data_IF_697966907418
#
_entry.id   IF_697966907418
#
_cell.length_a   1.000
_cell.length_b   1.000
_cell.length_c   1.000
_cell.angle_alpha   90.00
_cell.angle_beta   90.00
_cell.angle_gamma   90.00
#
_symmetry.space_group_name_H-M   'P 1'
#
loop_
_entity.id
_entity.type
_entity.pdbx_description
1 polymer ?
#
# COMPACT_ATOMS: atom_id res chain seq x y z
N UNK A 1 22.26 -5.77 -12.00
CA UNK A 1 22.18 -4.79 -10.78
C UNK A 1 23.32 -5.48 -10.11
N UNK A 2 24.16 -5.39 -9.73
CA UNK A 2 25.58 -6.07 -9.00
C UNK A 2 24.75 -6.32 -7.50
N UNK A 3 25.84 -7.13 -6.96
CA UNK A 3 25.55 -7.55 -5.42
C UNK A 3 25.76 -6.19 -4.67
N UNK A 4 26.81 -5.64 -4.84
CA UNK A 4 27.00 -4.00 -4.06
C UNK A 4 25.88 -2.93 -4.28
N UNK A 5 25.11 -3.00 -5.20
CA UNK A 5 23.83 -2.11 -5.34
C UNK A 5 22.80 -2.50 -4.79
N UNK A 6 22.79 -3.94 -4.75
CA UNK A 6 21.69 -4.58 -3.93
C UNK A 6 21.62 -4.10 -2.68
N UNK A 7 23.15 -4.34 -1.63
CA UNK A 7 23.11 -3.91 -0.94
C UNK A 7 23.03 -2.65 -0.16
N UNK A 8 24.05 -1.77 -1.56
CA UNK A 8 23.72 0.03 -1.04
C UNK A 8 22.43 -0.10 -0.47
N UNK A 9 21.43 -0.13 -1.64
CA UNK A 9 19.73 -0.17 -2.01
C UNK A 9 19.37 -0.43 -0.48
N UNK A 10 19.39 -2.20 -0.07
CA UNK A 10 19.26 -2.34 1.58
C UNK A 10 20.00 -1.60 3.27
N UNK A 11 20.72 -0.60 2.78
CA UNK A 11 21.70 0.00 4.04
C UNK A 11 20.70 1.09 3.72
N UNK A 12 20.47 1.75 2.66
CA UNK A 12 19.45 2.99 2.33
C UNK A 12 18.30 3.01 2.98
N UNK A 13 17.79 2.10 2.51
CA UNK A 13 16.16 1.51 2.81
C UNK A 13 16.19 1.12 4.71
N UNK A 14 16.91 0.27 5.37
CA UNK A 14 17.26 0.45 6.53
C UNK A 14 17.52 1.70 7.06
N UNK A 15 18.62 2.79 6.54
CA UNK A 15 18.68 3.65 7.54
C UNK A 15 17.19 5.36 7.39
N UNK A 16 16.65 4.92 6.21
CA UNK A 16 15.41 5.38 6.12
C UNK A 16 13.90 4.91 7.10
N UNK A 17 14.23 3.71 7.76
CA UNK A 17 13.15 3.25 8.19
C UNK A 17 13.35 3.80 9.51
N UNK A 18 14.83 3.90 9.76
CA UNK A 18 15.00 3.64 11.32
C UNK A 18 15.23 5.68 11.66
N UNK A 19 15.23 6.57 10.84
CA UNK A 19 14.96 7.79 10.74
C UNK A 19 13.56 8.26 11.08
N UNK A 20 12.67 7.47 10.38
CA UNK A 20 11.26 7.62 10.69
C UNK A 20 10.61 7.03 12.32
N UNK A 21 11.10 5.34 12.69
CA UNK A 21 11.13 5.47 13.96
C UNK A 21 11.79 6.57 14.53
N UNK A 22 12.84 7.41 14.68
CA UNK A 22 12.94 8.07 15.75
C UNK A 22 12.06 9.44 15.77
N UNK A 23 11.71 9.80 14.36
CA UNK A 23 10.67 10.48 14.42
C UNK A 23 9.56 10.54 15.07
N UNK A 24 8.73 9.73 15.04
CA UNK A 24 7.93 8.89 15.59
C UNK A 24 8.05 9.10 17.31
N UNK A 25 9.02 8.31 17.66
CA UNK A 25 9.52 8.25 19.32
C UNK A 25 9.34 9.64 19.77
N UNK A 26 10.00 10.59 19.02
CA UNK A 26 10.28 12.52 19.04
C UNK A 26 8.76 12.40 19.24
N UNK A 27 7.77 12.34 18.70
CA UNK A 27 6.57 12.98 18.79
C UNK A 27 5.63 12.34 19.16
N UNK A 28 5.83 11.33 19.97
CA UNK A 28 5.21 10.27 21.20
C UNK A 28 5.96 11.17 22.80
N UNK A 29 7.14 11.17 22.69
CA UNK A 29 7.35 11.79 24.19
C UNK A 29 7.26 13.34 23.65
N UNK A 30 6.76 14.10 22.66
CA UNK A 30 7.01 15.62 22.56
C UNK A 30 5.00 15.75 23.52
N UNK A 31 4.24 14.57 23.69
CA UNK A 31 2.66 14.81 24.25
C UNK A 31 2.08 15.02 22.45
N UNK A 32 2.06 15.00 21.75
CA UNK A 32 1.21 14.98 21.19
C UNK A 32 0.44 13.94 20.78
N UNK A 33 -0.94 14.14 20.61
CA UNK A 33 -2.08 13.08 20.37
C UNK A 33 -1.75 11.79 19.57
N UNK A 34 -0.92 10.87 20.13
CA UNK A 34 -0.79 9.56 19.67
C UNK A 34 -1.38 9.04 18.85
N UNK A 35 -2.83 8.93 19.60
CA UNK A 35 -4.18 8.44 18.26
C UNK A 35 -3.85 9.28 16.82
N UNK A 36 -3.37 9.97 16.65
CA UNK A 36 -2.97 10.64 15.11
C UNK A 36 -2.03 9.94 14.51
N UNK A 37 -0.90 10.40 15.46
CA UNK A 37 0.32 9.35 14.88
C UNK A 37 0.37 8.40 14.67
N UNK A 38 -0.23 7.27 15.42
CA UNK A 38 -0.41 5.77 15.55
C UNK A 38 -1.01 5.38 14.45
N UNK A 39 -1.64 6.07 13.57
CA UNK A 39 -2.74 5.96 12.18
C UNK A 39 -1.18 5.57 11.53
N UNK A 40 -0.56 4.94 11.81
CA UNK A 40 1.59 4.18 11.16
C UNK A 40 0.43 3.34 10.03
N UNK A 41 -0.48 3.38 9.36
CA UNK A 41 -0.84 2.56 8.21
C UNK A 41 0.94 3.01 7.05
N UNK A 42 1.92 3.50 7.80
CA UNK A 42 3.36 3.95 6.97
C UNK A 42 4.34 3.49 7.17
N UNK A 43 4.14 2.21 7.80
CA UNK A 43 5.43 1.53 8.74
C UNK A 43 5.97 0.61 7.75
N UNK A 44 5.24 -0.70 7.36
CA UNK A 44 5.87 -1.78 7.50
C UNK A 44 5.08 -2.92 6.26
N UNK A 45 3.58 -2.63 6.50
CA UNK A 45 2.71 -3.59 5.42
C UNK A 45 1.75 -3.83 6.25
N UNK A 46 0.87 -2.28 6.29
CA UNK A 46 -0.48 -2.40 6.96
C UNK A 46 -1.24 -3.24 6.58
N UNK A 47 -1.07 -3.86 7.73
CA UNK A 47 -2.90 -4.93 7.48
C UNK A 47 -4.04 -4.92 6.61
N UNK A 48 -4.29 -3.36 6.81
CA UNK A 48 -5.58 -2.56 6.41
C UNK A 48 -5.30 -2.08 4.43
N UNK A 49 -4.09 -1.70 4.72
CA UNK A 49 -3.87 -1.73 2.74
C UNK A 49 -3.47 -3.10 2.21
N UNK A 50 -2.46 -4.12 2.95
CA UNK A 50 -2.56 -5.74 2.55
C UNK A 50 -3.72 -6.09 2.11
N UNK A 51 -5.20 -6.16 3.45
CA UNK A 51 -6.64 -6.25 3.37
C UNK A 51 -7.14 -5.60 2.31
N UNK A 52 -7.29 -4.49 1.74
CA UNK A 52 -8.05 -3.24 1.00
C UNK A 52 -7.04 -4.06 -0.57
N UNK A 53 -6.03 -3.96 -0.46
CA UNK A 53 -5.50 -4.48 -1.75
C UNK A 53 -6.11 -6.34 -2.25
N UNK A 54 -5.92 -6.88 -1.55
CA UNK A 54 -6.33 -8.72 -1.35
C UNK A 54 -7.82 -8.24 -1.97
N UNK A 55 -8.76 -7.22 -1.32
CA UNK A 55 -9.83 -6.84 -1.42
C UNK A 55 -9.86 -6.71 -2.95
N UNK A 56 -9.49 -5.52 -3.32
CA UNK A 56 -9.46 -4.77 -4.47
C UNK A 56 -9.30 -5.96 -5.76
N UNK A 57 -8.15 -6.65 -5.94
CA UNK A 57 -7.92 -7.63 -6.35
C UNK A 57 -9.04 -8.31 -6.78
N UNK A 58 -9.58 -9.36 -5.45
CA UNK A 58 -11.07 -10.01 -5.48
C UNK A 58 -11.94 -9.39 -6.48
N UNK A 59 -12.15 -8.25 -5.68
CA UNK A 59 -13.14 -7.29 -6.47
C UNK A 59 -13.21 -7.40 -8.19
N UNK A 60 -11.69 -7.05 -8.89
CA UNK A 60 -11.60 -7.06 -10.18
C UNK A 60 -11.69 -8.38 -10.89
N UNK A 61 -11.68 -9.48 -10.32
CA UNK A 61 -11.94 -10.70 -10.56
C UNK A 61 -13.40 -11.49 -10.92
N UNK A 62 -14.07 -10.53 -9.60
CA UNK A 62 -15.42 -10.88 -9.78
C UNK A 62 -16.14 -10.24 -10.59
N UNK A 63 -15.63 -8.71 -11.26
CA UNK A 63 -16.67 -8.21 -11.71
C UNK A 63 -16.05 -8.49 -13.37
N UNK A 64 -14.80 -9.21 -13.73
CA UNK A 64 -14.46 -9.29 -14.86
C UNK A 64 -15.55 -10.60 -15.24
N UNK A 65 -15.84 -11.64 -14.27
CA UNK A 65 -16.26 -12.87 -14.17
C UNK A 65 -18.00 -12.23 -14.91
N UNK A 66 -18.27 -11.35 -13.51
CA UNK A 66 -19.40 -10.47 -14.20
C UNK A 66 -20.30 -10.46 -15.75
N UNK A 67 -18.77 -9.41 -15.88
CA UNK A 67 -18.91 -8.51 -17.33
C UNK A 67 -18.85 -9.50 -18.39
N UNK A 68 -18.30 -10.70 -18.61
CA UNK A 68 -18.36 -11.94 -19.14
C UNK A 68 -19.50 -12.56 -19.71
N UNK A 69 -20.35 -12.78 -18.12
CA UNK A 69 -21.51 -13.04 -18.56
C UNK A 69 -23.02 -12.36 -18.84
N UNK A 70 -22.58 -10.89 -18.61
CA UNK A 70 -23.45 -9.76 -18.14
C UNK A 70 -23.37 -8.91 -19.54
N UNK A 71 -22.19 -9.06 -20.00
CA UNK A 71 -21.55 -7.89 -21.51
C UNK A 71 -21.79 -6.77 -20.83
N UNK A 72 -21.33 -6.35 -19.78
CA UNK A 72 -21.64 -4.57 -19.09
C UNK A 72 -20.48 -3.66 -19.48
N UNK A 73 -20.53 -2.70 -20.39
CA UNK A 73 -19.82 -1.74 -20.60
C UNK A 73 -19.10 -1.15 -18.76
N UNK A 74 -20.22 -1.25 -18.44
CA UNK A 74 -19.76 -0.18 -17.06
C UNK A 74 -19.07 -1.23 -16.30
N UNK A 75 -19.42 -2.11 -16.09
CA UNK A 75 -18.09 -3.08 -15.34
C UNK A 75 -16.79 -3.29 -15.85
N UNK A 76 -16.52 -3.07 -17.29
CA UNK A 76 -15.99 -2.95 -17.82
C UNK A 76 -15.06 -1.59 -17.33
N UNK A 77 -15.28 -0.44 -17.57
CA UNK A 77 -14.92 0.82 -17.18
C UNK A 77 -14.38 0.59 -15.32
N UNK A 78 -15.22 0.33 -14.82
CA UNK A 78 -15.07 0.19 -13.55
C UNK A 78 -13.61 -0.33 -13.14
N UNK A 79 -13.30 -2.18 -14.08
CA UNK A 79 -12.51 -2.88 -13.95
C UNK A 79 -11.34 -1.79 -14.10
N UNK A 80 -11.49 -1.47 -15.28
CA UNK A 80 -10.47 -0.53 -15.64
C UNK A 80 -9.64 0.51 -14.91
N UNK A 81 -10.80 0.91 -14.11
CA UNK A 81 -10.37 2.53 -13.18
C UNK A 81 -9.49 1.74 -11.84
N UNK A 82 -10.22 0.38 -11.35
CA UNK A 82 -10.14 -0.08 -10.10
C UNK A 82 -8.66 -0.50 -10.31
N UNK A 83 -7.89 -1.11 -11.50
CA UNK A 83 -6.39 -1.77 -12.13
C UNK A 83 -5.88 -0.33 -12.38
N UNK A 84 -6.16 0.40 -13.01
CA UNK A 84 -4.81 1.52 -12.58
C UNK A 84 -4.98 2.36 -11.17
N UNK A 85 -5.93 2.40 -10.45
CA UNK A 85 -5.82 2.71 -8.78
C UNK A 85 -4.67 1.45 -7.86
N UNK A 86 -4.83 0.34 -8.23
CA UNK A 86 -3.71 -0.79 -7.83
C UNK A 86 -2.52 -0.41 -8.41
N UNK A 87 -2.67 -0.16 -9.96
CA UNK A 87 -1.24 0.04 -10.06
C UNK A 87 -0.42 1.32 -9.74
N UNK A 88 -1.07 2.25 -9.18
CA UNK A 88 -0.34 3.49 -9.16
C UNK A 88 -0.33 3.39 -7.49
N UNK A 89 -0.55 2.50 -6.73
CA UNK A 89 -0.44 2.03 -5.55
C UNK A 89 0.65 0.72 -4.96
N UNK A 90 0.92 0.20 -5.98
CA UNK A 90 1.81 -0.75 -5.79
C UNK A 90 2.72 -0.98 -4.86
#
# INVERSE_FOLDING_TARGET
>A
MTAIQVLQSSAEELQRRAEEHRRLIAAAIDGGDVKGVLDVCGFLDCPHRRRLRETLVEAIAVLEETRRAFKSKQLEVLRKKLIGVLAENA
#
